data_IF_056849148752
#
_entry.id   IF_056849148752
#
_cell.length_a   1.000
_cell.length_b   1.000
_cell.length_c   1.000
_cell.angle_alpha   90.00
_cell.angle_beta   90.00
_cell.angle_gamma   90.00
#
_symmetry.space_group_name_H-M   'P 1'
#
loop_
_entity.id
_entity.type
_entity.pdbx_description
1 polymer ?
#
# COMPACT_ATOMS: atom_id res chain seq x y z
N UNK A 1 -12.24 -24.90 19.28
CA UNK A 1 -10.97 -24.96 17.95
C UNK A 1 -11.66 -24.47 16.56
N UNK A 2 -13.13 -25.09 16.04
CA UNK A 2 -13.80 -25.18 14.72
C UNK A 2 -13.91 -23.63 14.59
N UNK A 3 -14.96 -22.73 15.58
CA UNK A 3 -15.59 -21.50 15.42
C UNK A 3 -14.50 -20.05 14.87
N UNK A 4 -13.32 -20.57 15.42
CA UNK A 4 -12.03 -19.44 15.05
C UNK A 4 -11.64 -20.10 13.92
N UNK A 5 -11.79 -20.89 13.19
CA UNK A 5 -10.82 -21.30 11.91
C UNK A 5 -12.10 -21.35 10.85
N UNK A 6 -13.01 -20.98 11.32
CA UNK A 6 -14.31 -20.30 10.39
C UNK A 6 -14.93 -18.99 10.50
N UNK A 7 -14.27 -18.51 11.52
CA UNK A 7 -15.04 -17.10 12.26
C UNK A 7 -14.76 -15.77 10.65
N UNK A 8 -14.38 -16.37 9.67
CA UNK A 8 -14.28 -15.55 8.18
C UNK A 8 -15.28 -15.60 7.87
N UNK A 9 -15.55 -16.74 7.59
CA UNK A 9 -16.72 -16.82 7.00
C UNK A 9 -18.30 -16.67 7.70
N UNK A 10 -18.28 -16.86 9.12
CA UNK A 10 -19.64 -16.45 9.78
C UNK A 10 -19.69 -15.05 9.66
N UNK A 11 -18.33 -14.24 10.08
CA UNK A 11 -18.33 -13.03 10.93
C UNK A 11 -19.20 -12.17 9.72
N UNK A 12 -19.42 -12.00 8.62
CA UNK A 12 -19.85 -11.57 7.55
C UNK A 12 -21.83 -11.23 7.99
N UNK A 13 -21.52 -12.74 7.87
CA UNK A 13 -23.37 -13.26 8.35
C UNK A 13 -24.26 -12.81 9.41
N UNK A 14 -23.14 -12.20 10.57
CA UNK A 14 -23.23 -12.10 11.96
C UNK A 14 -24.09 -10.81 11.72
N UNK A 15 -25.28 -9.98 12.54
CA UNK A 15 -26.10 -8.85 12.68
C UNK A 15 -25.25 -7.90 13.80
N UNK A 16 -25.33 -6.90 13.11
CA UNK A 16 -24.54 -6.28 13.26
C UNK A 16 -24.55 -5.61 15.68
N UNK A 17 -25.38 -6.21 15.76
CA UNK A 17 -26.04 -5.63 17.25
C UNK A 17 -25.23 -6.90 17.99
N UNK A 18 -24.91 -8.16 17.73
CA UNK A 18 -24.92 -9.13 18.04
C UNK A 18 -22.76 -9.12 18.31
N UNK A 19 -22.44 -8.24 16.90
CA UNK A 19 -21.00 -7.96 17.16
C UNK A 19 -20.50 -6.91 18.01
N UNK A 20 -21.80 -6.36 18.08
CA UNK A 20 -21.31 -5.38 19.29
C UNK A 20 -21.36 -5.53 21.18
N UNK A 21 -22.19 -6.87 20.94
CA UNK A 21 -22.06 -7.36 22.26
C UNK A 21 -20.79 -8.67 23.08
N UNK A 22 -19.81 -8.88 21.28
CA UNK A 22 -18.79 -9.50 21.74
C UNK A 22 -17.61 -8.76 20.97
N UNK A 23 -16.93 -7.60 22.05
CA UNK A 23 -16.14 -7.17 21.69
C UNK A 23 -14.73 -7.81 20.98
N UNK A 24 -14.56 -8.70 21.76
CA UNK A 24 -13.30 -9.92 21.50
C UNK A 24 -13.34 -10.65 19.80
N UNK A 25 -14.87 -10.43 19.13
CA UNK A 25 -14.86 -10.89 17.57
C UNK A 25 -14.58 -10.10 16.90
N UNK A 26 -14.04 -9.05 16.90
CA UNK A 26 -14.10 -7.41 15.76
C UNK A 26 -12.01 -7.15 15.98
N UNK A 27 -11.34 -7.94 16.89
CA UNK A 27 -10.16 -7.85 16.74
C UNK A 27 -9.24 -8.49 15.12
N UNK A 28 -10.31 -8.82 14.24
CA UNK A 28 -9.10 -9.76 13.47
C UNK A 28 -9.89 -9.05 12.28
N UNK A 29 -8.85 -7.66 11.95
CA UNK A 29 -8.63 -7.09 10.13
C UNK A 29 -7.60 -7.92 9.64
N UNK A 30 -7.96 -8.64 8.35
CA UNK A 30 -6.92 -9.48 8.26
C UNK A 30 -5.71 -8.18 7.34
N UNK A 31 -4.75 -8.26 7.45
CA UNK A 31 -3.70 -7.26 6.44
C UNK A 31 -4.44 -7.22 5.40
N UNK A 32 -4.62 -6.40 4.33
CA UNK A 32 -4.40 -6.49 3.01
C UNK A 32 -3.25 -7.32 2.49
N UNK A 33 -3.30 -8.16 1.97
CA UNK A 33 -2.28 -9.21 1.09
C UNK A 33 -2.10 -8.88 -0.22
N UNK A 34 -0.44 -8.81 -0.27
CA UNK A 34 -0.20 -8.66 -1.71
C UNK A 34 -1.37 -9.21 -2.98
N UNK A 35 -2.02 -10.30 -2.67
CA UNK A 35 -2.99 -10.61 -3.74
C UNK A 35 -3.91 -9.52 -4.17
N UNK A 36 -4.33 -8.68 -3.09
CA UNK A 36 -5.00 -7.69 -3.51
C UNK A 36 -4.45 -6.45 -4.23
N UNK A 37 -3.26 -6.59 -3.88
CA UNK A 37 -2.82 -5.46 -4.84
C UNK A 37 -2.59 -5.78 -6.19
N UNK A 38 -2.27 -7.15 -6.31
CA UNK A 38 -1.80 -7.72 -7.67
C UNK A 38 -3.24 -7.59 -8.73
N UNK A 39 -4.24 -7.69 -7.87
CA UNK A 39 -5.97 -8.08 -8.53
C UNK A 39 -6.12 -6.28 -9.04
N UNK A 40 -5.06 -5.22 -8.22
CA UNK A 40 -5.50 -3.84 -8.18
C UNK A 40 -4.48 -3.26 -9.07
N UNK A 41 -3.47 -3.80 -10.25
CA UNK A 41 -2.82 -3.21 -11.01
C UNK A 41 -1.37 -2.80 -10.83
N UNK A 42 -1.34 -2.69 -9.06
CA UNK A 42 -0.28 -2.39 -8.85
C UNK A 42 1.62 -3.66 -9.00
N UNK A 43 1.18 -3.67 -10.48
CA UNK A 43 2.26 -4.02 -10.92
C UNK A 43 2.78 -3.84 -12.22
N UNK A 44 4.28 -3.61 -12.13
CA UNK A 44 4.84 -3.33 -14.20
C UNK A 44 6.13 -4.25 -14.37
N UNK A 45 6.15 -4.28 -15.40
CA UNK A 45 7.32 -5.02 -16.40
C UNK A 45 8.61 -4.43 -15.31
N UNK A 46 9.03 -3.16 -14.98
CA UNK A 46 9.80 -2.89 -13.98
C UNK A 46 9.31 -2.93 -12.63
N UNK A 47 8.55 -3.17 -12.12
CA UNK A 47 8.24 -3.72 -10.71
C UNK A 47 6.96 -5.04 -10.39
N UNK A 48 7.85 -6.32 -10.83
CA UNK A 48 6.73 -7.66 -10.57
C UNK A 48 6.79 -7.58 -9.29
N UNK A 49 5.69 -7.65 -8.46
CA UNK A 49 4.95 -8.15 -7.57
C UNK A 49 4.81 -9.82 -7.18
N UNK A 50 4.52 -10.04 -8.86
CA UNK A 50 3.80 -11.40 -8.57
C UNK A 50 4.71 -12.48 -8.32
N UNK A 51 5.87 -12.54 -8.76
CA UNK A 51 7.13 -13.35 -8.71
C UNK A 51 7.75 -13.14 -7.02
N UNK A 52 7.40 -12.26 -6.31
CA UNK A 52 7.91 -12.22 -4.77
C UNK A 52 6.60 -13.30 -4.47
N UNK A 53 5.67 -12.89 -4.09
CA UNK A 53 3.99 -13.77 -3.89
C UNK A 53 4.88 -15.12 -4.68
N UNK A 54 5.10 -15.30 -5.71
CA UNK A 54 5.02 -16.94 -6.04
C UNK A 54 6.16 -17.47 -5.14
N UNK A 55 7.34 -16.81 -5.18
CA UNK A 55 8.44 -17.22 -4.22
C UNK A 55 8.49 -17.38 -2.58
N UNK A 56 7.77 -16.84 -2.52
CA UNK A 56 7.30 -16.94 -0.97
C UNK A 56 8.09 -15.83 -0.14
N UNK A 57 8.35 -14.76 -1.03
CA UNK A 57 9.40 -13.93 -0.41
C UNK A 57 8.67 -12.88 1.08
N UNK A 58 9.49 -13.16 2.29
CA UNK A 58 8.69 -12.77 3.33
C UNK A 58 9.20 -11.18 4.03
N UNK A 59 9.58 -10.56 2.89
CA UNK A 59 9.84 -8.93 2.78
C UNK A 59 8.15 -8.48 2.68
N UNK A 60 7.79 -7.33 3.19
CA UNK A 60 6.80 -6.65 3.28
C UNK A 60 6.57 -5.71 2.50
N UNK A 61 5.70 -5.47 1.73
CA UNK A 61 5.35 -5.22 0.35
C UNK A 61 5.65 -3.47 0.37
N UNK A 62 4.66 -3.09 -0.94
CA UNK A 62 4.49 -1.49 -0.44
C UNK A 62 3.20 -1.39 0.84
N UNK A 63 4.30 -0.38 1.36
CA UNK A 63 3.32 -0.08 3.02
C UNK A 63 1.55 0.40 2.36
N UNK A 64 0.90 -0.04 3.31
CA UNK A 64 -0.36 0.16 2.99
C UNK A 64 -0.97 1.94 2.64
N UNK A 65 0.02 2.65 3.15
CA UNK A 65 -0.47 3.88 2.83
C UNK A 65 0.20 4.49 1.36
N UNK A 66 1.48 3.86 1.36
CA UNK A 66 2.08 4.15 -0.09
C UNK A 66 1.16 3.68 -1.51
N UNK A 67 0.61 2.30 -1.35
CA UNK A 67 -0.50 1.86 -1.67
C UNK A 67 -1.56 3.12 -1.98
N UNK A 68 -2.14 3.16 -1.43
CA UNK A 68 -3.22 4.08 -1.22
C UNK A 68 -2.84 5.75 -1.97
N UNK A 69 -1.88 6.04 -1.94
CA UNK A 69 -1.04 7.07 -2.17
C UNK A 69 -1.22 6.94 -3.84
N UNK A 70 -0.91 6.02 -4.06
CA UNK A 70 -0.55 5.39 -5.56
C UNK A 70 -1.39 5.38 -6.02
N UNK A 71 -2.63 4.76 -5.98
CA UNK A 71 -4.01 4.40 -6.03
C UNK A 71 -4.72 5.89 -6.22
N UNK A 72 -4.52 6.46 -5.45
CA UNK A 72 -5.19 8.05 -5.66
C UNK A 72 -4.62 8.96 -6.57
N UNK A 73 -3.55 8.42 -6.55
CA UNK A 73 -2.74 9.19 -8.24
C UNK A 73 -3.24 8.82 -9.41
N UNK A 74 -3.29 7.87 -9.82
CA UNK A 74 -3.71 6.45 -10.73
C UNK A 74 -5.05 7.15 -11.06
N UNK A 75 -5.71 7.08 -9.92
CA UNK A 75 -7.04 7.53 -10.36
C UNK A 75 -7.14 9.18 -11.10
N UNK A 76 -6.61 9.95 -10.36
CA UNK A 76 -6.71 11.45 -10.23
C UNK A 76 -6.03 12.16 -11.50
N UNK A 77 -5.04 11.85 -11.78
CA UNK A 77 -4.23 12.04 -13.02
C UNK A 77 -3.98 10.70 -13.99
N UNK A 78 -5.16 9.94 -14.04
CA UNK A 78 -5.10 9.14 -14.87
C UNK A 78 -4.30 8.48 -15.63
N UNK A 79 -3.02 8.32 -15.15
CA UNK A 79 -1.58 7.45 -15.29
C UNK A 79 -1.49 6.47 -14.86
N UNK A 80 -0.69 5.24 -15.64
CA UNK A 80 -0.12 4.27 -15.18
C UNK A 80 0.45 3.89 -14.21
N UNK A 81 0.09 2.51 -13.59
CA UNK A 81 1.41 2.58 -11.96
C UNK A 81 2.72 3.10 -11.62
N UNK A 82 3.53 3.36 -12.91
CA UNK A 82 5.28 3.78 -12.83
C UNK A 82 5.11 4.86 -12.82
N UNK A 83 4.21 5.74 -13.66
CA UNK A 83 4.28 7.26 -13.56
C UNK A 83 3.65 8.07 -12.43
N UNK A 84 2.67 6.75 -11.63
CA UNK A 84 1.73 7.43 -10.19
C UNK A 84 2.95 7.23 -9.30
N UNK A 85 3.89 6.39 -9.41
CA UNK A 85 4.90 6.11 -8.24
C UNK A 85 5.60 7.01 -8.61
N UNK A 86 6.14 7.68 -9.90
CA UNK A 86 7.62 8.75 -10.29
C UNK A 86 6.78 9.78 -9.32
N UNK A 87 5.44 10.41 -9.97
CA UNK A 87 4.91 11.56 -9.23
C UNK A 87 4.96 11.31 -7.65
N UNK A 88 4.79 10.58 -7.10
CA UNK A 88 4.51 9.93 -5.92
C UNK A 88 5.92 10.78 -4.93
N UNK A 89 6.47 10.25 -5.66
CA UNK A 89 8.20 10.25 -5.09
C UNK A 89 8.63 11.51 -5.53
N UNK A 90 8.27 12.36 -6.34
CA UNK A 90 8.64 13.85 -6.74
C UNK A 90 7.84 14.58 -5.58
N UNK A 91 6.95 13.96 -5.29
CA UNK A 91 5.85 15.34 -4.46
C UNK A 91 6.48 14.67 -2.85
N UNK A 92 7.07 13.64 -2.71
CA UNK A 92 7.89 13.38 -1.13
C UNK A 92 9.02 14.09 -1.44
N UNK A 93 10.35 14.27 -2.34
CA UNK A 93 11.02 15.15 -2.32
C UNK A 93 10.90 16.41 -2.14
N UNK A 94 9.90 17.00 -2.66
CA UNK A 94 9.53 18.65 -3.36
C UNK A 94 8.97 18.98 -1.60
N UNK A 95 8.56 17.70 -0.84
CA UNK A 95 7.49 18.17 0.42
C UNK A 95 9.11 18.24 1.70
N UNK A 96 10.28 17.47 1.12
CA UNK A 96 11.89 17.54 2.01
C UNK A 96 12.63 18.44 1.09
N UNK A 97 12.08 19.41 0.70
CA UNK A 97 13.09 20.42 -0.05
C UNK A 97 14.12 19.94 -0.91
N UNK A 98 13.32 18.74 -1.57
CA UNK A 98 14.88 18.23 -2.58
C UNK A 98 13.92 18.37 -3.93
N UNK A 99 14.96 18.73 -4.99
CA UNK A 99 14.19 19.14 -6.38
C UNK A 99 14.35 17.20 -7.42
N UNK A 100 13.82 16.95 -8.30
CA UNK A 100 13.55 15.75 -8.89
C UNK A 100 15.33 15.19 -9.27
N UNK A 101 15.80 16.58 -9.58
CA UNK A 101 17.09 16.02 -9.30
C UNK A 101 18.13 15.32 -8.43
N UNK A 102 17.25 15.29 -7.27
CA UNK A 102 17.78 14.93 -6.20
C UNK A 102 18.92 15.96 -5.00
N UNK A 103 18.74 16.70 -5.96
CA UNK A 103 19.48 18.23 -4.89
C UNK A 103 18.74 18.76 -4.29
N UNK A 104 19.08 19.59 -2.57
CA UNK A 104 18.45 20.67 -2.22
C UNK A 104 18.13 21.72 -2.77
N UNK A 105 16.80 22.12 -2.95
CA UNK A 105 16.29 23.18 -2.75
C UNK A 105 16.68 24.81 -1.85
N UNK A 106 17.51 24.64 -0.83
CA UNK A 106 18.19 25.13 -0.70
C UNK A 106 19.23 26.04 -1.09
N UNK A 107 18.85 27.29 -1.49
CA UNK A 107 20.29 27.93 -1.67
C UNK A 107 21.47 28.24 -1.40
N UNK A 108 21.51 27.53 0.44
CA UNK A 108 22.84 27.42 0.90
C UNK A 108 23.62 26.15 0.97
N UNK A 109 23.20 25.20 0.34
CA UNK A 109 23.62 24.13 0.71
C UNK A 109 24.21 24.02 -0.30
N UNK A 110 26.20 23.63 0.22
CA UNK A 110 27.24 23.14 -0.50
C UNK A 110 27.46 22.02 -1.02
N UNK A 111 27.31 21.93 -2.32
CA UNK A 111 27.12 20.92 -3.40
C UNK A 111 28.32 20.31 -3.39
N UNK A 112 29.17 20.72 -3.96
CA UNK A 112 30.77 20.47 -4.16
C UNK A 112 31.47 21.19 -2.88
N UNK A 113 32.81 20.60 -2.75
CA UNK A 113 33.89 20.90 -1.88
C UNK A 113 35.11 20.91 -3.05
#
# INVERSE_FOLDING_TARGET
MLAFRYRATLLPHVPARVRSMFPQLSNYTPLSTFSEQAGAGLSSAAFDIEANIRDGDARVGLDERGTQEVMEIMRRERVNFDQARLIRQNQILARNGIDPSGMPLDSKAVTRL
#
